data_IF_913954571528
#
_entry.id   IF_913954571528
#
_cell.length_a   1.000
_cell.length_b   1.000
_cell.length_c   1.000
_cell.angle_alpha   90.00
_cell.angle_beta   90.00
_cell.angle_gamma   90.00
#
_symmetry.space_group_name_H-M   'P 1'
#
loop_
_entity.id
_entity.type
_entity.pdbx_description
1 polymer ?
#
# COMPACT_ATOMS: atom_id res chain seq x y z
N UNK A 1 -26.16 13.12 56.84
CA UNK A 1 -26.61 12.69 55.93
C UNK A 1 -26.09 13.08 54.31
N UNK A 2 -25.65 14.49 54.56
CA UNK A 2 -24.56 14.68 53.34
C UNK A 2 -23.22 14.14 53.03
N UNK A 3 -22.57 13.41 54.04
CA UNK A 3 -21.11 12.98 53.54
C UNK A 3 -21.20 11.58 52.92
N UNK A 4 -23.38 10.71 53.07
CA UNK A 4 -23.66 9.37 52.34
C UNK A 4 -23.47 9.31 51.11
N UNK A 5 -24.34 10.96 50.39
CA UNK A 5 -24.71 10.74 49.19
C UNK A 5 -23.46 11.92 48.16
N UNK A 6 -22.28 12.22 49.00
CA UNK A 6 -21.22 12.53 48.20
C UNK A 6 -20.38 11.14 47.69
N UNK A 7 -20.35 10.01 48.36
CA UNK A 7 -19.92 8.93 48.57
C UNK A 7 -20.50 8.03 47.70
N UNK A 8 -21.74 7.80 47.53
CA UNK A 8 -22.32 7.03 46.42
C UNK A 8 -22.52 7.98 45.30
N UNK A 9 -22.05 9.38 44.82
CA UNK A 9 -22.56 9.84 43.43
C UNK A 9 -20.76 9.79 43.26
N UNK A 10 -19.72 9.00 43.96
CA UNK A 10 -18.35 9.02 43.52
C UNK A 10 -18.41 7.62 43.04
N UNK A 11 -19.19 7.06 43.65
CA UNK A 11 -19.18 5.16 43.14
C UNK A 11 -20.45 5.37 41.87
N UNK A 12 -21.18 6.08 41.47
CA UNK A 12 -22.02 6.04 40.65
C UNK A 12 -21.34 6.41 39.12
N UNK A 13 -20.39 7.73 39.73
CA UNK A 13 -19.29 8.27 38.62
C UNK A 13 -18.67 7.54 38.25
N UNK A 14 -18.17 6.55 39.15
CA UNK A 14 -16.84 5.85 39.04
C UNK A 14 -17.26 4.27 38.09
N UNK A 15 -18.67 3.86 38.07
CA UNK A 15 -19.89 3.04 37.26
C UNK A 15 -19.74 3.63 36.18
N UNK A 16 -20.36 4.43 35.83
CA UNK A 16 -20.52 5.24 34.31
C UNK A 16 -19.21 5.62 33.54
N UNK A 17 -18.14 5.72 34.24
CA UNK A 17 -16.79 5.88 33.70
C UNK A 17 -16.43 4.65 33.45
N UNK A 18 -16.63 3.33 33.94
CA UNK A 18 -16.25 2.30 33.58
C UNK A 18 -16.67 1.52 32.93
N UNK A 19 -18.48 1.72 32.57
CA UNK A 19 -18.95 1.61 31.46
C UNK A 19 -18.88 1.90 30.11
N UNK A 20 -18.48 3.47 30.18
CA UNK A 20 -18.30 4.46 28.76
C UNK A 20 -16.69 3.98 28.42
N UNK A 21 -15.54 3.42 29.26
CA UNK A 21 -13.92 3.37 28.86
C UNK A 21 -14.48 1.72 28.55
N UNK A 22 -15.77 0.95 29.00
CA UNK A 22 -15.29 -0.44 28.40
C UNK A 22 -16.53 -0.14 26.70
N UNK A 23 -17.38 0.46 26.69
CA UNK A 23 -17.98 0.49 24.89
C UNK A 23 -16.75 0.95 24.27
N UNK A 24 -16.15 2.54 24.78
CA UNK A 24 -15.40 2.90 23.78
C UNK A 24 -14.30 1.79 23.19
N UNK A 25 -13.59 1.50 24.08
CA UNK A 25 -12.31 0.13 23.72
C UNK A 25 -13.22 -0.84 22.59
N UNK A 26 -14.31 -1.39 22.42
CA UNK A 26 -15.18 -2.21 21.68
C UNK A 26 -15.55 -1.52 20.14
N UNK A 27 -15.65 -0.85 20.15
CA UNK A 27 -15.79 0.22 19.03
C UNK A 27 -14.53 0.68 17.79
N UNK A 28 -13.74 0.87 18.27
CA UNK A 28 -12.12 0.73 17.61
C UNK A 28 -11.69 -0.68 16.95
N UNK A 29 -11.98 -2.00 17.79
CA UNK A 29 -11.64 -3.21 17.04
C UNK A 29 -12.48 -3.86 15.83
N UNK A 30 -13.79 -2.94 15.69
CA UNK A 30 -14.38 -4.11 14.57
C UNK A 30 -13.89 -3.95 12.87
N UNK A 31 -13.56 -2.38 12.91
CA UNK A 31 -12.68 -1.96 11.81
C UNK A 31 -11.41 -2.86 11.53
N UNK A 32 -10.45 -2.89 12.44
CA UNK A 32 -9.21 -3.71 12.39
C UNK A 32 -9.75 -4.88 12.23
N UNK A 33 -10.28 -5.92 12.75
CA UNK A 33 -11.06 -7.17 12.71
C UNK A 33 -11.05 -7.59 11.02
N UNK A 34 -12.45 -6.22 10.70
CA UNK A 34 -12.61 -6.61 9.49
C UNK A 34 -12.01 -6.34 8.68
N UNK A 35 -11.00 -5.50 8.58
CA UNK A 35 -9.87 -4.82 7.76
C UNK A 35 -8.42 -7.11 7.73
N UNK A 36 -8.22 -7.33 8.63
CA UNK A 36 -7.67 -8.38 8.93
C UNK A 36 -8.09 -9.58 8.50
N UNK A 37 -9.61 -9.83 8.33
CA UNK A 37 -10.38 -10.71 7.82
C UNK A 37 -10.34 -10.56 6.55
N UNK A 38 -10.71 -9.09 5.71
CA UNK A 38 -10.59 -9.31 4.44
C UNK A 38 -8.74 -9.42 3.98
N UNK A 39 -7.98 -9.26 4.51
CA UNK A 39 -6.32 -9.62 4.37
C UNK A 39 -6.01 -10.72 4.59
N UNK A 40 -6.56 -11.48 5.30
CA UNK A 40 -6.66 -12.81 5.46
C UNK A 40 -6.79 -13.71 3.75
N UNK A 41 -8.47 -13.06 4.15
CA UNK A 41 -9.14 -13.84 2.78
C UNK A 41 -8.65 -13.52 1.70
N UNK A 42 -7.79 -12.37 1.18
CA UNK A 42 -7.21 -12.13 0.23
C UNK A 42 -5.81 -12.54 0.09
N UNK A 43 -5.33 -13.08 0.79
CA UNK A 43 -3.77 -13.46 1.10
C UNK A 43 -4.27 -15.19 0.59
N UNK A 44 -5.55 -15.97 0.98
CA UNK A 44 -5.73 -17.25 0.64
C UNK A 44 -6.21 -17.04 -0.58
N UNK A 45 -6.73 -16.45 -1.45
CA UNK A 45 -7.08 -16.23 -2.68
C UNK A 45 -5.78 -15.87 -3.48
N UNK A 46 -4.91 -15.19 -3.19
CA UNK A 46 -3.85 -15.22 -3.87
C UNK A 46 -2.84 -16.02 -4.11
N UNK A 47 -3.05 -17.02 -2.85
CA UNK A 47 -1.89 -18.25 -2.85
C UNK A 47 -2.86 -19.48 -3.35
N UNK A 48 -4.16 -19.07 -4.06
CA UNK A 48 -4.29 -20.21 -5.01
C UNK A 48 -3.87 -20.12 -6.51
N UNK A 49 -3.41 -21.21 -6.76
CA UNK A 49 -2.74 -21.56 -8.24
C UNK A 49 -3.43 -21.85 -8.87
N UNK A 50 -3.22 -21.79 -10.82
CA UNK A 50 -4.12 -21.86 -11.79
C UNK A 50 -4.58 -23.38 -11.65
N UNK A 51 -3.49 -24.22 -10.94
CA UNK A 51 -3.79 -25.94 -11.60
C UNK A 51 -4.43 -25.91 -9.85
N UNK A 52 -4.69 -25.54 -8.95
CA UNK A 52 -5.44 -26.03 -7.87
C UNK A 52 -6.65 -25.44 -8.02
N UNK A 53 -7.44 -24.31 -9.24
CA UNK A 53 -8.24 -23.72 -9.41
C UNK A 53 -8.92 -25.06 -10.44
N UNK A 54 -8.17 -25.37 -11.45
CA UNK A 54 -8.12 -26.25 -12.57
C UNK A 54 -8.92 -27.43 -11.85
N UNK A 55 -8.14 -27.95 -10.66
CA UNK A 55 -8.31 -29.29 -10.35
C UNK A 55 -9.66 -29.62 -9.06
N UNK A 56 -10.05 -28.02 -8.88
CA UNK A 56 -11.23 -27.89 -8.36
C UNK A 56 -12.52 -27.87 -9.38
N UNK A 57 -12.37 -27.13 -10.36
CA UNK A 57 -13.37 -27.58 -11.52
C UNK A 57 -13.68 -28.55 -12.72
N UNK A 58 -12.36 -29.54 -11.97
CA UNK A 58 -12.55 -30.86 -12.72
C UNK A 58 -13.47 -32.03 -11.75
N UNK A 59 -13.34 -31.45 -10.20
CA UNK A 59 -13.90 -32.30 -9.54
C UNK A 59 -15.17 -31.83 -9.74
N UNK A 60 -15.52 -30.78 -9.85
CA UNK A 60 -17.11 -30.23 -9.86
C UNK A 60 -17.84 -30.92 -11.25
N UNK A 61 -17.16 -31.12 -12.21
CA UNK A 61 -17.67 -32.04 -13.57
C UNK A 61 -17.79 -33.21 -13.54
N UNK A 62 -16.25 -34.00 -12.51
CA UNK A 62 -16.46 -35.40 -12.23
C UNK A 62 -17.89 -35.57 -11.37
N UNK A 63 -18.28 -35.15 -10.81
CA UNK A 63 -19.50 -34.87 -9.43
C UNK A 63 -20.86 -34.79 -10.56
N UNK A 64 -20.74 -34.25 -11.78
CA UNK A 64 -22.00 -33.73 -12.64
C UNK A 64 -22.89 -32.27 -12.32
N UNK A 65 -21.89 -31.88 -11.11
CA UNK A 65 -22.27 -30.28 -10.82
C UNK A 65 -22.25 -29.43 -11.97
N UNK A 66 -21.69 -29.58 -12.45
CA UNK A 66 -21.13 -28.78 -14.01
C UNK A 66 -20.64 -29.34 -15.01
N UNK A 67 -21.09 -29.02 -15.99
CA UNK A 67 -21.01 -29.42 -17.76
C UNK A 67 -19.39 -29.36 -17.89
N UNK A 68 -18.76 -30.12 -18.06
CA UNK A 68 -17.48 -30.37 -19.09
C UNK A 68 -16.65 -28.68 -19.94
N UNK A 69 -17.85 -28.15 -20.71
CA UNK A 69 -17.78 -27.47 -21.65
C UNK A 69 -17.87 -25.90 -20.53
N UNK A 70 -18.46 -25.61 -19.63
CA UNK A 70 -18.74 -24.61 -18.76
C UNK A 70 -17.36 -24.36 -17.50
N UNK A 71 -17.09 -25.19 -16.78
CA UNK A 71 -16.10 -25.71 -15.99
C UNK A 71 -14.47 -24.74 -17.13
N UNK A 72 -14.49 -25.58 -18.20
CA UNK A 72 -13.54 -25.09 -18.90
C UNK A 72 -13.84 -23.49 -19.03
N UNK A 73 -14.83 -22.81 -19.38
CA UNK A 73 -15.00 -21.37 -19.57
C UNK A 73 -14.68 -20.91 -18.16
N UNK A 74 -15.29 -21.13 -17.23
CA UNK A 74 -14.72 -20.73 -16.04
C UNK A 74 -13.67 -20.25 -15.65
N UNK A 75 -12.72 -21.49 -16.06
CA UNK A 75 -10.95 -21.49 -15.50
C UNK A 75 -10.37 -20.59 -16.37
N UNK A 76 -10.36 -20.40 -18.04
CA UNK A 76 -10.24 -19.90 -18.80
C UNK A 76 -10.36 -18.07 -18.42
N UNK A 77 -11.91 -17.70 -17.81
CA UNK A 77 -12.40 -16.50 -18.26
C UNK A 77 -11.96 -15.92 -16.58
N UNK A 78 -10.96 -16.61 -15.44
CA UNK A 78 -10.83 -16.18 -14.16
C UNK A 78 -9.48 -15.93 -14.37
N UNK A 79 -8.75 -16.92 -15.30
CA UNK A 79 -7.39 -16.73 -15.99
C UNK A 79 -7.21 -15.31 -16.59
N UNK A 80 -8.50 -15.05 -17.62
CA UNK A 80 -8.25 -13.83 -18.57
C UNK A 80 -8.30 -12.58 -17.63
N UNK A 81 -9.60 -12.67 -16.58
CA UNK A 81 -9.50 -11.18 -15.84
C UNK A 81 -8.13 -11.15 -14.29
N UNK A 82 -7.39 -12.30 -14.11
CA UNK A 82 -6.17 -11.81 -13.24
C UNK A 82 -5.58 -11.45 -14.50
N UNK A 83 -5.06 -11.41 -15.70
CA UNK A 83 -4.25 -10.91 -16.65
C UNK A 83 -4.60 -9.88 -17.20
N UNK A 84 -6.20 -9.18 -16.90
CA UNK A 84 -6.63 -7.76 -17.36
C UNK A 84 -6.50 -7.32 -16.04
N UNK A 85 -6.56 -7.67 -14.76
CA UNK A 85 -6.23 -6.99 -13.80
C UNK A 85 -4.81 -6.34 -13.63
N UNK A 86 -3.98 -7.55 -13.67
CA UNK A 86 -2.46 -7.31 -13.40
C UNK A 86 -2.09 -5.82 -14.84
N UNK A 87 -2.18 -6.35 -15.67
CA UNK A 87 -2.46 -5.03 -16.59
C UNK A 87 -2.86 -3.53 -16.35
N UNK A 88 -4.01 -3.67 -15.75
CA UNK A 88 -4.70 -2.26 -15.27
C UNK A 88 -3.64 -2.07 -14.17
N UNK A 89 -3.20 -2.76 -13.11
CA UNK A 89 -2.56 -2.47 -12.15
C UNK A 89 -1.41 -1.76 -12.54
N UNK A 90 -0.53 -2.51 -12.94
CA UNK A 90 0.58 -1.99 -14.02
C UNK A 90 0.42 -0.41 -14.50
N UNK A 91 -0.26 -0.23 -15.29
CA UNK A 91 -0.76 1.49 -15.47
C UNK A 91 -0.99 2.32 -14.38
N UNK A 92 -1.96 1.65 -13.46
CA UNK A 92 -1.96 2.10 -12.45
C UNK A 92 -0.82 2.74 -11.38
N UNK A 93 0.14 1.84 -11.45
CA UNK A 93 1.35 1.94 -10.50
C UNK A 93 2.56 3.04 -11.39
N UNK A 94 2.54 3.03 -12.75
CA UNK A 94 3.01 4.06 -13.91
C UNK A 94 3.00 4.98 -12.96
N UNK A 95 0.99 5.39 -13.50
CA UNK A 95 0.61 6.70 -13.50
C UNK A 95 0.77 7.05 -11.75
N UNK A 96 0.89 6.15 -10.77
CA UNK A 96 1.16 6.70 -9.63
C UNK A 96 2.32 7.03 -9.16
N UNK A 97 3.97 6.60 -10.20
CA UNK A 97 5.09 6.52 -9.71
C UNK A 97 5.59 7.97 -10.36
N UNK A 98 5.03 8.48 -11.36
CA UNK A 98 5.31 9.51 -12.00
C UNK A 98 4.36 10.55 -11.57
N UNK A 99 3.10 10.66 -10.41
CA UNK A 99 2.69 11.60 -10.67
C UNK A 99 3.32 12.02 -8.27
N UNK A 100 4.19 10.65 -8.12
CA UNK A 100 4.76 11.03 -6.56
C UNK A 100 6.28 11.62 -7.03
N UNK A 101 6.89 11.00 -8.32
CA UNK A 101 7.93 11.71 -8.28
C UNK A 101 7.64 13.23 -9.39
N UNK A 102 6.82 13.41 -9.75
CA UNK A 102 6.36 15.20 -9.97
C UNK A 102 6.48 15.81 -8.84
N UNK A 103 5.69 15.64 -7.40
CA UNK A 103 5.29 15.81 -6.33
C UNK A 103 6.72 16.02 -5.88
N UNK A 104 7.78 14.95 -5.33
CA UNK A 104 8.60 15.04 -4.91
C UNK A 104 9.72 16.38 -5.42
N UNK A 105 9.65 16.21 -6.68
CA UNK A 105 10.49 17.47 -7.40
C UNK A 105 10.09 18.65 -7.38
N UNK A 106 8.62 18.59 -6.96
CA UNK A 106 8.36 20.13 -6.48
C UNK A 106 8.36 20.90 -5.08
N UNK A 107 8.12 19.29 -4.30
CA UNK A 107 8.67 20.08 -3.07
C UNK A 107 10.22 20.37 -2.78
N UNK A 108 11.15 19.53 -3.57
CA UNK A 108 12.73 19.68 -3.31
C UNK A 108 12.79 20.70 -3.67
N UNK A 109 12.40 21.22 -5.35
CA UNK A 109 12.61 22.83 -5.50
C UNK A 109 12.02 23.45 -4.74
N UNK A 110 10.99 23.74 -3.81
CA UNK A 110 10.56 24.57 -3.00
C UNK A 110 11.47 24.64 -1.67
N UNK A 111 11.78 23.44 -1.45
CA UNK A 111 12.75 24.03 -0.10
C UNK A 111 14.34 23.84 -0.78
N UNK A 112 14.58 24.21 -1.38
CA UNK A 112 15.89 24.51 -2.10
C UNK A 112 17.26 23.96 -2.10
N UNK A 113 16.15 22.50 -2.24
CA UNK A 113 17.36 21.30 -1.80
C UNK A 113 17.69 21.09 -3.19
N UNK A 114 18.71 20.83 -3.79
CA UNK A 114 19.43 20.68 -4.86
C UNK A 114 19.26 19.03 -5.07
N UNK A 115 19.29 18.52 -6.25
CA UNK A 115 19.29 17.03 -6.49
C UNK A 115 20.67 16.48 -6.82
N UNK A 116 20.65 15.02 -6.65
CA UNK A 116 21.88 14.44 -6.74
C UNK A 116 22.54 14.38 -8.18
N UNK A 117 21.57 15.11 -9.23
CA UNK A 117 22.00 15.02 -10.99
C UNK A 117 22.58 16.45 -10.80
N UNK A 118 22.11 17.27 -9.82
CA UNK A 118 22.39 18.76 -10.07
C UNK A 118 23.77 18.93 -9.76
N UNK A 119 24.24 18.17 -8.29
CA UNK A 119 25.83 17.98 -7.84
C UNK A 119 26.43 17.25 -8.37
N UNK A 120 26.34 16.60 -9.44
CA UNK A 120 27.39 15.83 -10.35
C UNK A 120 27.56 16.56 -11.43
N UNK A 121 26.50 17.17 -11.97
CA UNK A 121 26.68 18.45 -12.92
C UNK A 121 27.39 19.22 -12.81
N UNK A 122 27.36 20.01 -12.04
CA UNK A 122 27.83 21.07 -10.90
C UNK A 122 29.66 20.77 -10.83
N UNK A 123 29.70 19.50 -10.45
CA UNK A 123 31.15 18.94 -9.91
C UNK A 123 31.54 18.22 -11.09
N UNK A 124 30.84 18.38 -12.46
CA UNK A 124 31.61 17.92 -14.20
C UNK A 124 31.69 19.21 -14.42
N UNK A 125 31.04 20.18 -14.30
CA UNK A 125 31.48 21.45 -14.74
C UNK A 125 32.62 22.36 -14.17
N UNK A 126 32.97 22.55 -12.77
CA UNK A 126 33.61 22.61 -12.07
C UNK A 126 35.14 21.81 -12.42
N UNK A 127 35.18 20.45 -12.17
CA UNK A 127 36.28 19.81 -13.10
C UNK A 127 36.77 20.70 -14.68
N UNK A 128 36.01 20.40 -15.17
CA UNK A 128 36.08 21.31 -17.15
C UNK A 128 37.19 22.93 -16.31
N UNK A 129 35.65 23.64 -15.75
CA UNK A 129 37.02 24.89 -15.59
C UNK A 129 37.76 24.89 -14.83
N UNK A 130 38.44 24.10 -13.81
CA UNK A 130 39.48 24.15 -13.47
C UNK A 130 40.83 23.12 -14.24
N UNK A 131 40.54 22.22 -14.98
CA UNK A 131 41.26 22.33 -16.14
C UNK A 131 41.30 23.38 -16.92
N UNK A 132 40.76 24.01 -17.50
CA UNK A 132 41.04 25.25 -18.40
C UNK A 132 41.81 26.09 -17.52
N UNK A 133 41.82 26.66 -16.36
CA UNK A 133 42.32 27.50 -15.37
C UNK A 133 43.47 26.81 -15.55
N UNK A 134 44.01 25.75 -15.14
CA UNK A 134 45.22 24.80 -15.16
C UNK A 134 46.74 24.87 -16.60
N UNK A 135 45.02 25.04 -17.50
CA UNK A 135 45.75 25.08 -19.08
C UNK A 135 46.51 26.07 -19.09
N UNK A 136 45.55 27.75 -18.98
CA UNK A 136 46.05 29.04 -19.11
C UNK A 136 47.05 29.23 -18.33
N UNK A 137 47.13 28.81 -16.84
CA UNK A 137 48.20 29.03 -15.92
C UNK A 137 49.43 28.45 -16.70
N UNK A 138 49.30 27.28 -16.89
CA UNK A 138 50.71 26.68 -17.61
C UNK A 138 50.78 27.59 -19.03
N UNK A 139 50.33 27.79 -19.47
CA UNK A 139 50.48 28.74 -20.89
C UNK A 139 51.02 30.05 -20.57
N UNK A 140 50.91 30.92 -19.52
CA UNK A 140 50.88 32.29 -19.16
C UNK A 140 52.46 31.88 -18.04
N UNK A 141 52.95 30.69 -17.50
CA UNK A 141 54.59 30.90 -16.83
C UNK A 141 55.21 29.80 -18.14
#
# INVERSE_FOLDING_TARGET
MAQKKIAEQAEQAVEVVKTEIAETAEKATPLFETVHRVLLAGVGAVALTTDEIQDFVDRLVERGEIAERDGRKLVKDVISRRNGAEKQVEKSVENASNMVEDQIEKILNRLNVPTKHDIEELGKKIAHLTKKVDDLKKSTA
#
